data_IF_841153345473
#
_entry.id   IF_841153345473
#
_cell.length_a   1.000
_cell.length_b   1.000
_cell.length_c   1.000
_cell.angle_alpha   90.00
_cell.angle_beta   90.00
_cell.angle_gamma   90.00
#
_symmetry.space_group_name_H-M   'P 1'
#
loop_
_entity.id
_entity.type
_entity.pdbx_description
1 polymer ?
#
# COMPACT_ATOMS: atom_id res chain seq x y z
N UNK A 1 -3.61 -4.07 -15.96
CA UNK A 1 -4.85 -5.08 -15.30
C UNK A 1 -5.22 -4.48 -14.23
N UNK A 2 -6.42 -5.03 -13.83
CA UNK A 2 -6.97 -4.77 -12.11
C UNK A 2 -5.97 -4.95 -10.92
N UNK A 3 -5.07 -5.62 -11.00
CA UNK A 3 -4.01 -5.75 -9.60
C UNK A 3 -2.66 -4.43 -10.13
N UNK A 4 -2.22 -4.63 -11.23
CA UNK A 4 -1.55 -2.86 -11.31
C UNK A 4 -2.41 -1.82 -11.20
N UNK A 5 -3.71 -1.79 -11.36
CA UNK A 5 -4.67 -0.55 -11.22
C UNK A 5 -4.59 -0.47 -9.60
N UNK A 6 -4.74 -1.20 -8.79
CA UNK A 6 -4.99 -1.50 -7.48
C UNK A 6 -3.85 -0.36 -6.55
N UNK A 7 -2.61 -1.37 -7.12
CA UNK A 7 -1.19 -0.99 -6.80
C UNK A 7 -0.89 0.25 -6.66
N UNK A 8 -1.40 0.90 -8.42
CA UNK A 8 -0.91 2.21 -8.58
C UNK A 8 -1.74 3.38 -7.92
N UNK A 9 -3.59 3.05 -7.42
CA UNK A 9 -3.90 3.89 -6.57
C UNK A 9 -3.46 3.71 -4.80
N UNK A 10 -2.79 2.91 -4.44
CA UNK A 10 -2.27 2.75 -3.06
C UNK A 10 -0.69 3.68 -3.44
N UNK A 11 -0.31 3.60 -4.53
CA UNK A 11 0.46 4.87 -4.42
C UNK A 11 0.01 6.63 -4.92
N UNK A 12 -0.84 6.32 -5.08
CA UNK A 12 -1.22 7.71 -5.17
C UNK A 12 -1.65 8.32 -3.66
N UNK A 13 -2.51 7.28 -2.95
CA UNK A 13 -3.06 7.38 -2.04
C UNK A 13 -1.84 7.97 -0.99
N UNK A 14 -0.52 7.16 -1.14
CA UNK A 14 0.67 7.73 -0.59
C UNK A 14 1.33 9.20 -0.81
N UNK A 15 0.67 9.60 -1.82
CA UNK A 15 1.36 10.57 -2.06
C UNK A 15 0.04 11.92 -2.09
N UNK A 16 -1.27 11.49 -1.93
CA UNK A 16 -1.98 12.67 -1.53
C UNK A 16 -2.40 12.78 0.08
N UNK A 17 -2.14 11.26 0.70
CA UNK A 17 -2.14 11.40 2.50
C UNK A 17 -0.67 10.48 3.05
N UNK A 18 0.17 10.72 2.33
CA UNK A 18 1.41 9.95 3.08
C UNK A 18 1.14 10.31 5.21
N UNK A 19 1.60 9.64 5.47
CA UNK A 19 1.97 9.95 7.09
C UNK A 19 3.25 9.21 7.26
N UNK A 20 4.11 9.68 8.27
CA UNK A 20 4.69 9.22 9.14
C UNK A 20 4.31 7.54 9.98
N UNK A 21 4.80 6.54 9.74
CA UNK A 21 4.50 5.36 10.48
C UNK A 21 5.02 4.24 10.21
N UNK A 22 5.48 3.16 10.81
CA UNK A 22 6.10 2.39 11.15
C UNK A 22 5.86 1.16 9.79
N UNK A 23 4.69 0.78 9.51
CA UNK A 23 4.77 -0.14 8.99
C UNK A 23 3.17 -0.30 8.39
N UNK A 24 2.93 -0.98 6.78
CA UNK A 24 1.90 -0.79 5.97
C UNK A 24 1.39 -2.42 6.32
N UNK A 25 0.19 -2.71 6.57
CA UNK A 25 -0.49 -3.71 6.66
C UNK A 25 -1.75 -4.20 5.78
N UNK A 26 -1.62 -5.44 5.35
CA UNK A 26 -2.93 -4.84 4.13
C UNK A 26 -4.45 -5.38 4.65
N UNK A 27 -5.36 -5.32 4.63
CA UNK A 27 -6.27 -6.77 4.61
C UNK A 27 -6.58 -7.33 3.81
N UNK A 28 -6.52 -8.31 4.40
CA UNK A 28 -6.65 -9.86 3.51
C UNK A 28 -7.78 -9.88 2.56
N UNK A 29 -8.04 -9.73 1.09
CA UNK A 29 -6.92 -9.95 0.38
C UNK A 29 -7.29 -9.32 -0.66
N UNK A 30 -8.19 -8.54 -0.82
CA UNK A 30 -8.26 -7.49 -2.08
C UNK A 30 -7.24 -6.43 -1.90
N UNK A 31 -7.20 -6.17 -0.34
CA UNK A 31 -6.33 -5.05 -0.48
C UNK A 31 -4.78 -4.87 -0.11
N UNK A 32 -4.58 -6.37 -0.98
CA UNK A 32 -2.88 -6.63 -0.66
C UNK A 32 -2.01 -5.44 -1.79
N UNK A 33 -2.62 -5.30 -3.04
CA UNK A 33 -1.57 -4.65 -4.38
C UNK A 33 -2.08 -3.12 -4.12
N UNK A 34 -2.82 -2.57 -3.15
CA UNK A 34 -3.35 -1.16 -2.85
C UNK A 34 -2.29 -0.75 -1.92
N UNK A 35 -2.21 -1.73 -0.52
CA UNK A 35 -0.97 -1.57 0.57
C UNK A 35 0.06 -1.48 -0.44
N UNK A 36 0.65 -3.04 -1.27
CA UNK A 36 2.51 -2.38 -1.42
C UNK A 36 2.54 -1.60 -2.25
N UNK A 37 1.62 -0.92 -3.15
CA UNK A 37 1.70 0.21 -3.37
C UNK A 37 1.55 1.46 -3.18
N UNK A 38 1.13 1.95 -1.83
CA UNK A 38 1.58 2.46 -1.24
C UNK A 38 3.01 2.43 0.02
N UNK A 39 2.94 1.41 0.42
CA UNK A 39 4.39 1.37 0.90
C UNK A 39 5.45 1.27 -0.38
N UNK A 40 5.47 0.64 -0.90
CA UNK A 40 6.44 1.13 -1.89
C UNK A 40 6.60 2.88 -2.22
N UNK A 41 5.78 3.32 -2.36
CA UNK A 41 5.48 4.79 -2.72
C UNK A 41 6.33 5.50 -1.61
N UNK A 42 5.77 5.19 -0.26
CA UNK A 42 5.87 6.11 1.15
C UNK A 42 7.63 5.75 1.68
N UNK A 43 7.59 4.17 1.24
CA UNK A 43 9.17 3.76 2.02
C UNK A 43 9.15 3.41 2.85
N UNK A 44 7.46 3.15 3.97
CA UNK A 44 7.20 2.40 4.83
C UNK A 44 7.06 0.89 4.56
N UNK A 45 7.89 -0.07 5.38
CA UNK A 45 8.12 -1.23 5.68
C UNK A 45 6.19 -2.04 5.18
N UNK A 46 6.49 -2.96 4.55
CA UNK A 46 5.24 -3.87 4.55
C UNK A 46 5.23 -5.10 4.92
N UNK A 47 4.06 -5.70 5.92
CA UNK A 47 3.74 -6.87 6.51
C UNK A 47 2.48 -7.35 6.28
N UNK A 48 2.02 -8.36 6.15
CA UNK A 48 1.15 -9.69 6.54
C UNK A 48 0.21 -9.30 7.33
N UNK A 49 0.79 -9.16 9.04
CA UNK A 49 0.63 -8.56 10.34
C UNK A 49 0.09 -10.14 11.00
N UNK A 50 1.04 -11.12 10.20
CA UNK A 50 0.31 -13.13 10.54
C UNK A 50 1.83 -13.49 11.31
#
# INVERSE_FOLDING_TARGET
GVYHARKSIGGELSRESGIDADLVIPVPDSGVPAALGYAETSGIPFDLGI
#
